data_IF_892936165269
#
_entry.id   IF_892936165269
#
_cell.length_a   1.000
_cell.length_b   1.000
_cell.length_c   1.000
_cell.angle_alpha   90.00
_cell.angle_beta   90.00
_cell.angle_gamma   90.00
#
_symmetry.space_group_name_H-M   'P 1'
#
loop_
_entity.id
_entity.type
_entity.pdbx_description
1 polymer ?
#
# COMPACT_ATOMS: atom_id res chain seq x y z
N UNK A 1 -3.82 43.81 -20.48
CA UNK A 1 -3.35 42.57 -19.99
C UNK A 1 -4.56 42.48 -18.91
N UNK A 2 -5.10 43.16 -17.83
CA UNK A 2 -6.35 42.51 -16.77
C UNK A 2 -7.68 42.23 -17.54
N UNK A 3 -7.96 42.99 -18.63
CA UNK A 3 -9.26 42.71 -19.66
C UNK A 3 -9.14 41.93 -20.47
N UNK A 4 -8.05 41.35 -20.89
CA UNK A 4 -7.60 40.14 -21.61
C UNK A 4 -7.56 39.12 -20.85
N UNK A 5 -7.10 38.90 -19.66
CA UNK A 5 -6.80 37.65 -18.84
C UNK A 5 -8.80 37.32 -18.20
N UNK A 6 -9.37 38.74 -18.00
CA UNK A 6 -10.82 38.70 -17.95
C UNK A 6 -12.00 38.13 -19.42
N UNK A 7 -11.40 38.44 -20.21
CA UNK A 7 -11.88 37.56 -21.25
C UNK A 7 -11.94 36.35 -21.40
N UNK A 8 -10.65 35.78 -21.41
CA UNK A 8 -10.11 34.54 -21.70
C UNK A 8 -10.57 33.72 -20.96
N UNK A 9 -10.63 34.05 -19.53
CA UNK A 9 -11.20 33.10 -17.96
C UNK A 9 -12.74 33.46 -18.14
N UNK A 10 -13.42 34.01 -19.32
CA UNK A 10 -14.83 33.82 -19.24
C UNK A 10 -15.34 32.62 -19.81
N UNK A 11 -14.24 31.94 -20.79
CA UNK A 11 -14.71 30.67 -21.66
C UNK A 11 -14.72 29.65 -20.58
N UNK A 12 -15.64 29.10 -20.50
CA UNK A 12 -16.02 27.71 -19.46
C UNK A 12 -15.23 26.48 -20.17
N UNK A 13 -14.87 26.42 -21.88
CA UNK A 13 -14.00 25.42 -22.28
C UNK A 13 -12.94 25.04 -22.32
N UNK A 14 -12.12 26.36 -21.04
CA UNK A 14 -10.98 26.59 -20.85
C UNK A 14 -10.72 25.04 -19.45
N UNK A 15 -11.71 24.79 -18.95
CA UNK A 15 -12.56 24.01 -18.01
C UNK A 15 -11.23 22.22 -18.50
N UNK A 16 -11.69 22.00 -20.12
CA UNK A 16 -10.83 20.85 -20.26
C UNK A 16 -9.53 20.66 -20.48
N UNK A 17 -8.89 21.17 -21.00
CA UNK A 17 -6.91 21.89 -20.50
C UNK A 17 -6.65 21.69 -19.37
N UNK A 18 -7.20 22.38 -18.81
CA UNK A 18 -6.94 22.23 -16.77
C UNK A 18 -7.30 20.80 -16.21
N UNK A 19 -8.53 20.21 -17.05
CA UNK A 19 -8.69 19.35 -16.86
C UNK A 19 -7.51 18.12 -17.29
N UNK A 20 -7.25 18.03 -18.19
CA UNK A 20 -6.08 17.66 -19.13
C UNK A 20 -4.72 17.72 -18.14
N UNK A 21 -4.38 18.74 -18.02
CA UNK A 21 -2.92 19.09 -17.06
C UNK A 21 -3.46 18.57 -15.95
N UNK A 22 -4.52 18.47 -15.06
CA UNK A 22 -5.27 18.07 -13.21
C UNK A 22 -4.32 16.46 -13.51
N UNK A 23 -4.47 15.50 -14.51
CA UNK A 23 -4.34 14.32 -14.55
C UNK A 23 -2.71 14.20 -15.14
N UNK A 24 -2.60 15.57 -16.32
CA UNK A 24 -1.02 15.07 -16.49
C UNK A 24 -0.28 15.23 -14.78
N UNK A 25 -0.72 15.94 -14.09
CA UNK A 25 0.08 16.37 -12.67
C UNK A 25 -0.02 15.34 -12.01
N UNK A 26 -1.01 14.91 -12.03
CA UNK A 26 -1.51 13.66 -10.89
C UNK A 26 -0.21 12.67 -11.15
N UNK A 27 -0.31 12.01 -12.50
CA UNK A 27 -0.03 11.01 -13.00
C UNK A 27 1.93 11.20 -12.60
N UNK A 28 2.00 12.44 -12.77
CA UNK A 28 3.73 12.53 -12.92
C UNK A 28 3.97 12.42 -11.17
N UNK A 29 2.80 13.16 -10.19
CA UNK A 29 3.20 13.04 -8.79
C UNK A 29 3.18 11.66 -8.11
N UNK A 30 2.85 10.68 -9.13
CA UNK A 30 2.19 9.47 -8.31
C UNK A 30 3.34 8.29 -8.77
N UNK A 31 4.41 8.86 -10.15
CA UNK A 31 5.70 8.45 -10.71
C UNK A 31 5.14 7.52 -11.35
N UNK A 32 4.46 7.58 -12.35
CA UNK A 32 3.31 6.79 -13.21
C UNK A 32 3.70 7.74 -15.01
N UNK A 33 4.70 8.46 -15.26
CA UNK A 33 4.50 8.85 -16.34
C UNK A 33 4.94 8.01 -17.49
N UNK A 34 6.02 6.80 -16.61
CA UNK A 34 6.46 6.12 -17.70
C UNK A 34 5.53 4.99 -18.04
N UNK A 35 4.11 5.25 -17.63
CA UNK A 35 2.77 4.80 -17.95
C UNK A 35 2.20 6.00 -19.15
N UNK A 36 3.05 6.66 -19.33
CA UNK A 36 2.48 7.58 -20.81
C UNK A 36 2.78 6.64 -21.92
N UNK A 37 2.94 5.99 -21.76
CA UNK A 37 3.64 4.96 -23.01
C UNK A 37 2.03 4.01 -23.42
N UNK A 38 1.22 4.02 -21.84
CA UNK A 38 0.21 2.97 -22.02
C UNK A 38 -0.97 4.05 -22.22
N UNK A 39 -0.99 4.85 -23.19
CA UNK A 39 -1.86 5.60 -23.27
C UNK A 39 -3.60 5.39 -23.34
N UNK A 40 -3.92 4.30 -22.98
CA UNK A 40 -5.12 4.06 -22.23
C UNK A 40 -5.61 4.54 -20.84
N UNK A 41 -4.78 4.50 -20.11
CA UNK A 41 -4.57 4.90 -18.77
C UNK A 41 -5.18 6.22 -18.65
N UNK A 42 -4.08 7.39 -18.80
CA UNK A 42 -4.47 8.75 -18.45
C UNK A 42 -5.63 8.91 -19.11
N UNK A 43 -5.73 8.59 -20.62
CA UNK A 43 -6.91 8.85 -21.61
C UNK A 43 -8.47 8.24 -20.69
N UNK A 44 -8.87 6.97 -20.28
CA UNK A 44 -9.80 6.67 -19.58
C UNK A 44 -10.23 7.42 -18.28
N UNK A 45 -9.22 7.98 -17.31
CA UNK A 45 -9.54 8.92 -16.13
C UNK A 45 -9.58 10.04 -17.03
N UNK A 46 -9.16 10.73 -17.82
CA UNK A 46 -9.62 12.19 -18.86
C UNK A 46 -11.59 11.87 -18.99
N UNK A 47 -11.72 10.80 -19.49
CA UNK A 47 -13.00 10.05 -19.80
C UNK A 47 -13.72 10.68 -18.46
N UNK A 48 -13.53 9.29 -17.56
CA UNK A 48 -14.50 9.80 -16.43
C UNK A 48 -14.43 11.37 -15.74
N UNK A 49 -13.56 12.00 -15.95
CA UNK A 49 -13.42 13.02 -15.41
C UNK A 49 -14.75 13.95 -16.36
N UNK A 50 -13.93 14.12 -17.19
CA UNK A 50 -15.02 14.93 -18.32
C UNK A 50 -16.55 14.25 -18.10
N UNK A 51 -16.57 12.72 -17.83
CA UNK A 51 -18.21 12.67 -17.60
C UNK A 51 -18.83 13.12 -16.54
N UNK A 52 -17.84 12.95 -15.18
CA UNK A 52 -18.34 13.39 -13.99
C UNK A 52 -18.77 15.55 -14.54
N UNK A 53 -17.73 15.73 -15.15
CA UNK A 53 -18.52 17.53 -15.42
C UNK A 53 -19.50 17.44 -15.80
N UNK A 54 -19.36 16.65 -17.05
CA UNK A 54 -20.58 17.09 -18.22
C UNK A 54 -21.97 16.20 -17.64
N UNK A 55 -21.83 15.36 -16.67
CA UNK A 55 -22.88 14.82 -15.86
C UNK A 55 -23.86 15.86 -15.25
N UNK A 56 -23.47 16.49 -14.23
CA UNK A 56 -23.53 17.46 -13.33
C UNK A 56 -24.26 19.09 -14.03
N UNK A 57 -23.60 18.40 -15.63
CA UNK A 57 -23.74 20.19 -16.27
C UNK A 57 -25.10 20.02 -17.52
N UNK A 58 -25.62 18.35 -17.48
CA UNK A 58 -27.21 18.32 -17.90
C UNK A 58 -27.92 19.42 -18.05
N UNK A 59 -28.41 19.30 -17.31
CA UNK A 59 -29.67 20.30 -16.17
C UNK A 59 -29.40 21.34 -15.19
N UNK A 60 -29.17 22.75 -15.09
CA UNK A 60 -29.50 23.39 -14.05
C UNK A 60 -30.19 23.41 -13.08
N UNK A 61 -30.05 22.28 -11.68
CA UNK A 61 -30.65 22.30 -10.23
C UNK A 61 -29.73 22.84 -9.02
N UNK A 62 -30.14 23.18 -8.21
CA UNK A 62 -29.75 23.55 -7.10
C UNK A 62 -28.52 22.02 -6.39
N UNK A 63 -29.52 20.65 -6.33
CA UNK A 63 -28.89 19.46 -5.60
C UNK A 63 -27.81 19.29 -6.79
N UNK A 64 -27.75 19.35 -8.45
CA UNK A 64 -27.10 18.92 -8.67
C UNK A 64 -25.56 19.73 -8.80
N UNK A 65 -26.07 21.18 -8.39
CA UNK A 65 -24.22 22.32 -8.46
C UNK A 65 -23.54 21.87 -7.11
N UNK A 66 -24.41 21.61 -6.12
CA UNK A 66 -23.51 20.87 -5.02
C UNK A 66 -22.81 19.68 -4.84
N UNK A 67 -24.03 18.77 -5.50
CA UNK A 67 -23.53 17.35 -5.96
C UNK A 67 -22.24 17.53 -6.65
N UNK A 68 -21.86 18.61 -7.87
CA UNK A 68 -20.76 18.53 -8.54
C UNK A 68 -19.68 18.90 -7.35
N UNK A 69 -19.67 20.22 -6.81
CA UNK A 69 -19.20 20.09 -5.80
C UNK A 69 -18.43 19.14 -4.72
N UNK A 70 -19.24 18.86 -4.59
CA UNK A 70 -19.21 17.49 -3.21
C UNK A 70 -18.40 16.42 -4.17
N UNK A 71 -18.81 16.02 -5.28
CA UNK A 71 -18.03 14.99 -5.93
C UNK A 71 -16.35 15.22 -6.52
N UNK A 72 -16.68 16.64 -6.58
CA UNK A 72 -15.06 17.04 -7.49
C UNK A 72 -14.21 17.22 -6.40
N UNK A 73 -14.68 17.41 -5.52
CA UNK A 73 -13.87 18.01 -4.29
C UNK A 73 -13.23 16.75 -3.39
N UNK A 74 -14.23 15.52 -3.49
CA UNK A 74 -13.81 13.93 -3.13
C UNK A 74 -12.62 13.85 -3.98
N UNK A 75 -13.07 13.62 -5.21
CA UNK A 75 -12.04 13.34 -6.12
C UNK A 75 -10.50 14.17 -6.22
N UNK A 76 -10.64 15.18 -5.61
CA UNK A 76 -9.61 15.94 -5.62
C UNK A 76 -8.82 15.61 -4.37
N UNK A 77 -9.63 15.16 -3.29
CA UNK A 77 -9.01 15.39 -2.30
C UNK A 77 -8.27 13.44 -2.05
N UNK A 78 -9.01 13.10 -2.77
CA UNK A 78 -8.24 11.45 -3.31
C UNK A 78 -6.95 11.37 -3.71
N UNK A 79 -7.13 12.54 -5.08
CA UNK A 79 -5.79 12.57 -5.82
C UNK A 79 -4.85 12.73 -5.19
N UNK A 80 -5.02 13.87 -3.97
CA UNK A 80 -4.26 14.72 -3.29
C UNK A 80 -3.57 13.54 -2.20
N UNK A 81 -4.01 12.71 -1.71
CA UNK A 81 -3.87 11.53 -0.67
C UNK A 81 -3.21 10.21 -1.49
N UNK A 82 -4.18 10.19 -2.65
CA UNK A 82 -2.62 9.25 -3.50
C UNK A 82 -1.43 10.22 -3.66
N UNK A 83 -1.33 11.29 -3.86
CA UNK A 83 0.19 11.63 -4.61
C UNK A 83 0.96 12.02 -3.20
N UNK A 84 0.14 12.16 -2.15
CA UNK A 84 0.81 12.31 -0.82
C UNK A 84 1.55 10.71 -0.45
N UNK A 85 0.66 9.31 -0.21
CA UNK A 85 0.72 8.53 0.10
C UNK A 85 1.46 7.62 -1.02
N UNK A 86 1.32 7.89 -2.02
CA UNK A 86 2.18 6.77 -3.47
C UNK A 86 4.23 7.35 -3.44
N UNK A 87 4.16 9.03 -3.11
CA UNK A 87 5.68 8.90 -3.05
C UNK A 87 6.30 8.31 -1.79
N UNK A 88 5.64 7.80 -0.80
CA UNK A 88 5.87 6.83 0.16
C UNK A 88 5.84 5.55 0.07
N UNK A 89 4.69 5.00 -0.59
CA UNK A 89 4.77 3.48 -0.53
C UNK A 89 4.31 3.26 -1.77
N UNK A 90 4.75 3.75 -3.00
CA UNK A 90 4.48 3.27 -4.14
C UNK A 90 3.49 2.97 -4.74
N UNK A 91 2.25 3.34 -3.84
CA UNK A 91 0.93 2.45 -4.09
C UNK A 91 -0.49 3.61 -4.29
N UNK A 92 -1.40 3.16 -4.25
CA UNK A 92 -3.06 3.94 -4.46
C UNK A 92 -3.26 4.04 -2.94
N UNK A 93 -4.08 4.83 -2.63
CA UNK A 93 -4.58 5.35 -0.57
C UNK A 93 -5.27 3.85 -1.45
N UNK A 94 -5.59 2.70 -0.19
CA UNK A 94 -7.30 1.79 -0.64
C UNK A 94 -8.26 3.10 0.87
N UNK A 95 -9.38 2.15 0.84
CA UNK A 95 -10.27 2.59 1.78
C UNK A 95 -9.74 1.84 2.77
N UNK A 96 -9.27 0.86 2.89
CA UNK A 96 -9.09 -0.04 4.49
C UNK A 96 -7.99 0.70 4.96
N UNK A 97 -6.96 1.53 4.14
CA UNK A 97 -6.16 2.59 5.15
C UNK A 97 -7.07 3.49 6.07
N UNK A 98 -8.36 3.96 5.53
CA UNK A 98 -9.28 4.71 6.38
C UNK A 98 -9.21 4.43 7.63
N UNK A 99 -9.55 3.30 7.64
CA UNK A 99 -9.53 2.27 9.25
C UNK A 99 -7.56 2.78 9.87
N UNK A 100 -6.72 2.99 9.23
CA UNK A 100 -5.58 3.37 9.68
C UNK A 100 -4.90 4.64 10.02
N UNK A 101 -6.55 5.49 10.01
CA UNK A 101 -6.17 6.90 10.56
C UNK A 101 -6.21 7.44 12.11
N UNK A 102 -6.92 6.03 12.50
CA UNK A 102 -6.73 6.35 13.67
C UNK A 102 -5.42 5.96 14.30
N UNK A 103 -4.36 5.21 13.78
CA UNK A 103 -3.27 4.39 14.21
C UNK A 103 -2.02 6.17 13.70
N UNK A 104 -2.34 6.32 12.47
CA UNK A 104 -1.63 8.04 11.79
C UNK A 104 -1.80 8.86 13.15
N UNK A 105 -2.53 9.02 13.99
CA UNK A 105 -2.63 9.57 15.43
C UNK A 105 -1.34 9.51 15.83
N UNK A 106 -1.34 8.61 16.10
CA UNK A 106 0.40 7.21 16.97
C UNK A 106 1.57 7.96 16.33
N UNK A 107 1.40 7.85 15.44
CA UNK A 107 2.41 8.36 13.98
C UNK A 107 2.85 9.67 13.68
N UNK A 108 1.62 10.18 13.82
CA UNK A 108 1.79 11.86 14.18
C UNK A 108 2.11 12.72 15.27
N UNK A 109 2.46 12.20 15.89
CA UNK A 109 3.32 12.39 17.12
C UNK A 109 4.88 12.79 16.72
N UNK A 110 5.57 12.12 15.86
CA UNK A 110 6.67 12.57 15.42
C UNK A 110 6.29 13.10 13.75
N UNK A 111 5.97 14.37 13.81
CA UNK A 111 6.17 15.20 12.64
C UNK A 111 7.20 15.13 11.75
N UNK A 112 8.54 14.33 11.75
CA UNK A 112 9.31 14.05 10.30
C UNK A 112 8.84 13.25 9.89
N UNK A 113 7.92 11.91 10.38
CA UNK A 113 7.58 11.58 9.40
C UNK A 113 6.21 11.82 8.25
N UNK A 114 5.71 12.53 8.58
CA UNK A 114 4.57 13.62 7.61
C UNK A 114 5.69 14.57 7.01
N UNK A 115 6.58 14.75 7.44
CA UNK A 115 7.54 16.06 6.56
C UNK A 115 7.85 15.19 5.69
N UNK A 116 8.97 14.15 5.89
CA UNK A 116 9.45 12.96 4.66
C UNK A 116 8.68 12.25 4.01
N UNK A 117 7.08 12.07 4.13
CA UNK A 117 6.05 11.39 3.18
C UNK A 117 5.78 12.27 2.41
N UNK A 118 5.76 13.85 2.64
CA UNK A 118 4.24 14.62 2.30
C UNK A 118 5.07 15.37 1.48
N UNK A 119 5.74 15.36 0.32
CA UNK A 119 6.08 16.45 -0.62
C UNK A 119 5.69 17.71 -0.90
N UNK A 120 5.92 18.43 -0.44
CA UNK A 120 4.81 19.98 -0.96
C UNK A 120 4.31 19.99 -2.58
N UNK A 121 5.22 19.11 -3.51
CA UNK A 121 4.58 19.43 -5.03
C UNK A 121 3.32 18.22 -4.93
N UNK A 122 2.86 17.96 -3.86
CA UNK A 122 1.44 17.02 -4.26
C UNK A 122 0.22 18.13 -3.94
N UNK A 123 0.39 19.62 -3.62
CA UNK A 123 -0.59 20.51 -3.34
C UNK A 123 -0.53 20.92 -4.68
N UNK A 124 0.09 20.43 -5.82
CA UNK A 124 -0.12 21.06 -7.48
C UNK A 124 -1.55 20.43 -7.78
N UNK A 125 -1.81 19.35 -7.57
CA UNK A 125 -3.20 18.73 -7.11
C UNK A 125 -4.47 19.76 -7.31
N UNK A 126 -4.39 20.32 -6.23
CA UNK A 126 -5.36 21.42 -5.44
C UNK A 126 -4.97 22.72 -7.39
N UNK A 127 -4.17 22.96 -7.72
CA UNK A 127 -3.95 24.20 -8.39
C UNK A 127 -5.17 24.85 -9.25
N UNK A 128 -5.63 23.83 -9.89
CA UNK A 128 -7.45 23.61 -10.78
C UNK A 128 -8.30 23.57 -9.90
N UNK A 129 -8.52 23.47 -8.53
CA UNK A 129 -9.84 23.33 -7.53
C UNK A 129 -10.20 24.79 -8.05
N UNK A 130 -10.11 25.57 -7.94
CA UNK A 130 -10.96 27.57 -7.53
C UNK A 130 -11.29 27.56 -9.09
N UNK A 131 -10.29 27.21 -9.97
CA UNK A 131 -10.52 27.28 -11.59
C UNK A 131 -11.99 26.27 -11.83
N UNK A 132 -12.27 25.41 -11.88
CA UNK A 132 -13.26 24.26 -12.06
C UNK A 132 -14.04 24.55 -11.39
N UNK A 133 -14.13 25.17 -10.42
CA UNK A 133 -15.75 25.10 -9.43
C UNK A 133 -16.03 26.78 -10.33
N UNK A 134 -15.21 27.92 -10.30
CA UNK A 134 -15.30 29.08 -11.17
C UNK A 134 -16.15 29.13 -12.88
N UNK A 135 -15.44 27.76 -13.20
CA UNK A 135 -16.36 27.62 -14.88
C UNK A 135 -17.32 26.99 -14.83
N UNK A 136 -17.03 26.12 -13.25
CA UNK A 136 -18.56 25.28 -13.85
C UNK A 136 -19.95 25.91 -13.27
N UNK A 137 -19.61 26.99 -12.71
CA UNK A 137 -20.55 28.43 -12.11
C UNK A 137 -20.91 28.97 -13.24
N UNK A 138 -19.78 28.93 -13.73
CA UNK A 138 -20.42 30.53 -15.25
C UNK A 138 -20.98 29.50 -15.96
N UNK A 139 -20.82 27.75 -16.83
CA UNK A 139 -21.73 27.16 -17.53
C UNK A 139 -22.97 27.17 -16.72
N UNK A 140 -23.33 26.94 -15.49
CA UNK A 140 -24.51 27.07 -15.06
C UNK A 140 -25.77 28.09 -14.74
N UNK A 141 -24.52 29.22 -15.35
CA UNK A 141 -25.86 30.92 -15.45
C UNK A 141 -25.68 30.78 -16.90
N UNK A 142 -26.26 30.16 -17.33
CA UNK A 142 -26.59 29.90 -19.22
C UNK A 142 -25.96 30.62 -20.15
N UNK A 143 -24.45 30.36 -19.77
CA UNK A 143 -23.42 30.43 -21.15
C UNK A 143 -23.47 29.37 -22.14
N UNK A 144 -23.73 29.44 -23.01
CA UNK A 144 -23.70 28.53 -24.18
C UNK A 144 -22.61 27.48 -24.07
N UNK A 145 -23.12 26.30 -24.24
CA UNK A 145 -21.82 25.21 -24.58
C UNK A 145 -20.79 25.17 -25.39
N UNK A 146 -20.04 24.30 -25.50
CA UNK A 146 -19.29 24.19 -26.57
C UNK A 146 -19.69 24.05 -27.98
N UNK A 147 -21.36 22.88 -27.78
CA UNK A 147 -21.39 22.65 -28.59
C UNK A 147 -22.72 23.59 -29.45
N UNK A 148 -23.06 24.79 -28.55
CA UNK A 148 -24.17 25.90 -28.90
C UNK A 148 -23.00 26.78 -29.63
N UNK A 149 -22.23 26.74 -29.34
CA UNK A 149 -21.07 27.63 -30.20
C UNK A 149 -20.74 27.37 -31.33
N UNK A 150 -20.30 25.50 -31.56
CA UNK A 150 -20.05 24.98 -32.78
C UNK A 150 -21.21 25.06 -33.38
N UNK A 151 -22.10 24.82 -32.96
CA UNK A 151 -23.67 25.23 -33.13
C UNK A 151 -23.85 26.48 -34.40
N UNK A 152 -23.62 27.32 -34.06
CA UNK A 152 -23.56 29.09 -34.67
C UNK A 152 -22.19 28.91 -36.20
N UNK A 153 -21.34 28.26 -35.55
CA UNK A 153 -20.72 28.04 -37.03
C UNK A 153 -20.92 27.35 -38.31
N UNK A 154 -21.99 26.69 -38.06
CA UNK A 154 -22.70 25.92 -38.90
C UNK A 154 -23.18 26.31 -40.15
N UNK A 155 -22.79 26.23 -41.43
CA UNK A 155 -23.10 27.08 -42.36
C UNK A 155 -24.99 27.38 -42.65
N UNK A 156 -25.19 28.32 -42.75
CA UNK A 156 -26.56 28.55 -42.83
C UNK A 156 -27.42 27.91 -44.02
N UNK A 157 -26.71 27.33 -45.13
CA UNK A 157 -27.20 26.78 -46.35
C UNK A 157 -27.69 25.74 -45.99
N UNK A 158 -28.63 24.76 -45.43
CA UNK A 158 -29.36 23.80 -45.42
C UNK A 158 -31.07 24.82 -45.50
N UNK A 159 -31.56 24.41 -46.43
CA UNK A 159 -32.64 25.19 -46.45
C UNK A 159 -34.09 23.85 -46.23
N UNK A 160 -33.88 23.67 -45.08
CA UNK A 160 -35.34 22.96 -44.86
C UNK A 160 -36.03 23.63 -43.94
N UNK A 161 -37.44 24.11 -44.83
CA UNK A 161 -39.13 25.29 -43.82
C UNK A 161 -38.67 24.65 -42.59
N UNK A 162 -38.58 24.56 -41.65
CA UNK A 162 -38.56 24.54 -40.17
C UNK A 162 -37.20 24.19 -39.26
N UNK A 163 -36.31 24.29 -40.45
CA UNK A 163 -34.61 23.90 -39.70
C UNK A 163 -34.40 24.73 -37.80
N UNK A 164 -35.64 25.67 -37.45
CA UNK A 164 -34.97 25.68 -36.07
C UNK A 164 -35.11 24.79 -34.72
N UNK A 165 -36.16 24.73 -34.89
CA UNK A 165 -37.03 23.30 -33.96
C UNK A 165 -36.37 21.97 -34.45
N UNK A 166 -36.56 22.08 -35.60
CA UNK A 166 -35.50 20.44 -35.94
C UNK A 166 -33.83 20.90 -35.23
N UNK A 167 -33.33 22.13 -35.90
CA UNK A 167 -31.53 21.96 -35.22
C UNK A 167 -31.45 21.93 -33.84
N UNK A 168 -32.52 22.82 -32.70
CA UNK A 168 -32.30 22.23 -31.89
C UNK A 168 -32.88 20.90 -30.86
N UNK A 169 -33.63 20.23 -31.74
CA UNK A 169 -33.76 18.84 -31.62
C UNK A 169 -33.10 17.98 -32.04
N UNK A 170 -32.57 18.36 -33.05
CA UNK A 170 -31.12 17.38 -33.39
C UNK A 170 -29.61 17.80 -32.53
N UNK A 171 -29.50 19.13 -32.48
CA UNK A 171 -28.74 19.18 -31.06
C UNK A 171 -28.57 18.81 -29.78
N UNK A 172 -30.38 18.71 -29.15
CA UNK A 172 -30.29 17.72 -28.15
C UNK A 172 -30.29 16.56 -28.29
N UNK A 173 -30.97 16.00 -29.62
CA UNK A 173 -30.30 14.43 -29.56
C UNK A 173 -28.89 14.12 -29.79
N UNK A 174 -28.05 14.79 -30.31
CA UNK A 174 -26.89 14.25 -30.59
C UNK A 174 -26.06 14.44 -29.18
N UNK A 175 -26.19 15.50 -28.36
CA UNK A 175 -26.21 16.03 -27.25
C UNK A 175 -26.36 14.72 -26.06
N UNK A 176 -27.45 13.97 -26.36
CA UNK A 176 -27.90 13.10 -25.75
C UNK A 176 -27.25 11.89 -25.97
N UNK A 177 -27.44 11.63 -27.23
CA UNK A 177 -26.37 10.65 -27.87
C UNK A 177 -24.71 10.35 -27.32
N UNK A 178 -24.52 11.39 -27.58
CA UNK A 178 -22.87 11.87 -27.42
C UNK A 178 -22.69 11.36 -25.75
N UNK A 179 -23.33 11.78 -24.64
CA UNK A 179 -23.61 11.57 -23.53
C UNK A 179 -23.75 9.65 -23.00
N UNK A 180 -24.49 9.29 -24.05
CA UNK A 180 -25.18 7.77 -23.84
C UNK A 180 -23.79 6.98 -24.36
N UNK A 181 -23.19 7.41 -24.96
CA UNK A 181 -21.81 7.21 -26.12
C UNK A 181 -20.57 7.09 -24.64
N UNK A 182 -20.75 8.40 -24.27
CA UNK A 182 -19.58 8.67 -23.32
C UNK A 182 -19.76 7.50 -22.29
N UNK A 183 -21.35 7.61 -21.51
CA UNK A 183 -21.22 6.54 -20.47
C UNK A 183 -20.87 5.05 -21.38
N UNK A 184 -21.45 4.79 -22.19
CA UNK A 184 -21.36 3.04 -22.40
C UNK A 184 -19.66 2.83 -22.65
N UNK A 185 -18.80 3.76 -23.09
CA UNK A 185 -17.44 3.68 -23.38
C UNK A 185 -16.80 4.06 -22.13
N UNK A 186 -17.19 4.68 -21.23
CA UNK A 186 -16.34 4.75 -19.70
C UNK A 186 -16.91 3.22 -19.20
N UNK A 187 -18.59 2.31 -18.88
CA UNK A 187 -18.78 1.41 -18.99
C UNK A 187 -17.87 -0.05 -19.54
N UNK A 188 -17.81 -0.01 -20.61
CA UNK A 188 -17.08 -0.82 -21.23
C UNK A 188 -15.41 -1.22 -20.98
N UNK A 189 -15.37 0.17 -20.66
CA UNK A 189 -14.14 0.47 -20.19
C UNK A 189 -13.76 -0.01 -18.91
N UNK A 190 -14.45 0.18 -18.20
CA UNK A 190 -14.51 -0.16 -16.92
C UNK A 190 -14.73 -1.44 -16.37
N UNK A 191 -15.67 -2.15 -17.31
CA UNK A 191 -15.60 -3.44 -17.13
C UNK A 191 -14.48 -4.18 -17.77
N UNK A 192 -13.50 -4.20 -18.46
CA UNK A 192 -12.55 -4.49 -19.71
C UNK A 192 -11.32 -4.97 -18.43
N UNK A 193 -11.63 -3.06 -18.01
CA UNK A 193 -9.57 -2.85 -17.30
C UNK A 193 -10.17 -3.60 -15.54
N UNK A 194 -11.42 -3.23 -15.41
CA UNK A 194 -11.50 -2.99 -13.76
C UNK A 194 -11.93 -4.33 -13.33
N UNK A 195 -12.83 -4.86 -14.04
CA UNK A 195 -13.51 -6.50 -14.22
C UNK A 195 -12.92 -7.52 -14.02
N UNK A 196 -11.97 -7.84 -15.00
CA UNK A 196 -11.50 -8.81 -15.42
C UNK A 196 -10.01 -9.41 -14.51
N UNK A 197 -10.63 -10.21 -13.83
CA UNK A 197 -9.89 -11.02 -13.10
C UNK A 197 -8.21 -11.16 -13.40
N UNK A 198 -8.03 -11.11 -14.66
CA UNK A 198 -6.84 -11.70 -14.96
C UNK A 198 -5.83 -10.43 -14.72
N UNK A 199 -6.61 -8.75 -15.06
CA UNK A 199 -5.69 -7.70 -14.48
C UNK A 199 -5.72 -6.91 -13.14
N UNK A 200 -6.12 -8.03 -12.28
CA UNK A 200 -6.10 -7.71 -11.09
C UNK A 200 -5.34 -8.87 -9.96
N UNK A 201 -4.92 -9.80 -10.85
CA UNK A 201 -3.60 -10.66 -9.95
C UNK A 201 -2.42 -10.59 -9.39
N UNK A 202 -1.77 -9.77 -9.66
CA UNK A 202 -0.54 -8.81 -9.50
C UNK A 202 -0.63 -7.80 -9.12
N UNK A 203 0.54 -7.53 -8.03
CA UNK A 203 0.87 -6.05 -7.62
C UNK A 203 1.66 -4.75 -8.63
N UNK A 204 1.75 -5.44 -9.25
CA UNK A 204 2.38 -4.67 -10.45
C UNK A 204 1.52 -4.41 -11.44
N UNK A 205 0.23 -5.16 -11.66
CA UNK A 205 -1.24 -5.21 -12.85
C UNK A 205 -2.01 -4.31 -11.68
N UNK A 206 -2.16 -3.61 -10.51
CA UNK A 206 -2.68 -3.46 -9.44
C UNK A 206 -1.93 -1.43 -9.91
N UNK A 207 -0.71 -1.45 -10.43
CA UNK A 207 -0.04 -0.46 -10.71
C UNK A 207 -0.01 0.29 -11.80
N UNK A 208 -0.60 -0.60 -12.59
CA UNK A 208 -1.36 -0.34 -14.00
C UNK A 208 -2.70 -0.09 -14.20
N UNK A 209 -3.51 -0.03 -13.76
CA UNK A 209 -4.83 0.31 -13.37
C UNK A 209 -5.22 1.95 -13.34
N UNK A 210 -5.91 2.35 -13.92
CA UNK A 210 -6.05 4.23 -13.88
C UNK A 210 -6.99 4.21 -12.53
N UNK A 211 -7.26 5.48 -12.09
CA UNK A 211 -7.10 6.05 -11.25
C UNK A 211 -9.22 5.86 -10.54
N UNK A 212 -9.72 6.13 -11.32
CA UNK A 212 -11.58 5.87 -11.13
C UNK A 212 -11.25 4.33 -10.69
N UNK A 213 -11.04 3.49 -11.98
CA UNK A 213 -11.24 2.14 -12.16
C UNK A 213 -10.79 1.66 -10.70
N UNK A 214 -9.40 1.85 -9.96
CA UNK A 214 -8.52 1.35 -9.14
C UNK A 214 -9.75 1.87 -7.68
N UNK A 215 -10.13 2.88 -7.15
CA UNK A 215 -10.70 3.24 -6.67
C UNK A 215 -12.18 2.69 -6.44
N UNK A 216 -12.84 3.13 -7.50
CA UNK A 216 -14.20 1.76 -7.88
C UNK A 216 -14.46 0.65 -7.21
N UNK A 217 -13.05 0.28 -8.35
CA UNK A 217 -13.05 -1.36 -7.87
C UNK A 217 -12.62 -1.94 -6.24
N UNK A 218 -11.76 -0.84 -5.63
CA UNK A 218 -11.38 -0.98 -4.29
C UNK A 218 -12.52 -0.82 -3.19
N UNK A 219 -13.69 0.03 -3.70
CA UNK A 219 -14.66 0.68 -2.75
C UNK A 219 -15.62 -0.96 -2.81
N UNK A 220 -15.86 -1.64 -4.28
CA UNK A 220 -16.25 -2.35 -4.45
C UNK A 220 -15.91 -3.72 -3.84
N UNK A 221 -14.43 -4.18 -3.66
CA UNK A 221 -14.12 -5.33 -2.91
C UNK A 221 -14.22 -5.15 -1.29
N UNK A 222 -14.17 -3.75 -0.93
CA UNK A 222 -14.27 -3.49 0.29
C UNK A 222 -15.38 -3.28 1.21
N UNK A 223 -16.07 -3.10 0.29
CA UNK A 223 -17.41 -3.16 0.71
C UNK A 223 -18.63 -4.07 0.43
N UNK A 224 -18.53 -4.62 -0.86
CA UNK A 224 -19.82 -5.55 -1.31
C UNK A 224 -19.19 -7.24 -1.18
N UNK A 225 -17.38 -7.22 -1.38
CA UNK A 225 -16.32 -8.42 -0.82
C UNK A 225 -17.19 -9.20 0.55
N UNK A 226 -16.90 -8.27 1.62
CA UNK A 226 -17.63 -8.54 3.28
C UNK A 226 -19.32 -9.14 3.02
N UNK A 227 -19.58 -9.18 1.92
CA UNK A 227 -21.34 -9.37 1.53
C UNK A 227 -21.68 -10.54 0.68
N UNK A 228 -20.35 -10.97 0.65
CA UNK A 228 -20.29 -12.62 -0.15
C UNK A 228 -19.65 -13.41 0.50
N UNK A 229 -19.99 -14.35 1.22
CA UNK A 229 -19.79 -15.29 1.52
C UNK A 229 -19.35 -16.41 0.19
N UNK A 230 -18.17 -16.35 -0.13
CA UNK A 230 -18.23 -17.90 -1.12
C UNK A 230 -18.60 -18.99 -0.69
N UNK A 231 -19.25 -20.04 -1.20
CA UNK A 231 -19.44 -21.41 -0.79
C UNK A 231 -17.75 -22.08 -1.50
N UNK A 232 -17.13 -22.72 -0.97
CA UNK A 232 -15.56 -22.79 -1.10
C UNK A 232 -15.81 -24.51 -1.24
N UNK A 233 -15.47 -24.82 -2.43
CA UNK A 233 -15.26 -26.54 -3.00
C UNK A 233 -13.94 -26.68 -2.55
N UNK A 234 -14.49 -27.39 -1.07
CA UNK A 234 -12.39 -27.63 -0.13
C UNK A 234 -12.50 -28.59 -0.96
N UNK A 235 -13.32 -29.83 -1.86
CA UNK A 235 -11.98 -30.81 -2.90
C UNK A 235 -11.69 -30.51 -3.65
N UNK A 236 -11.98 -29.29 -4.47
CA UNK A 236 -11.37 -28.46 -5.85
C UNK A 236 -10.27 -27.89 -5.18
N UNK A 237 -10.19 -27.08 -3.96
CA UNK A 237 -9.15 -26.84 -3.79
C UNK A 237 -8.22 -27.65 -3.01
N UNK A 238 -8.30 -28.40 -2.43
CA UNK A 238 -7.27 -29.68 -1.97
C UNK A 238 -6.75 -30.28 -3.56
N UNK A 239 -7.44 -30.50 -4.14
CA UNK A 239 -6.74 -31.14 -5.67
C UNK A 239 -6.16 -30.15 -6.37
N UNK A 240 -6.32 -29.12 -6.16
CA UNK A 240 -5.35 -27.98 -7.17
C UNK A 240 -4.24 -27.87 -6.04
N UNK A 241 -4.11 -28.11 -4.63
CA UNK A 241 -3.22 -27.62 -3.69
C UNK A 241 -1.96 -28.59 -3.76
N UNK A 242 -2.77 -29.90 -4.33
CA UNK A 242 -1.91 -31.08 -4.61
C UNK A 242 -1.05 -31.22 -5.65
N UNK A 243 -1.67 -30.37 -6.67
CA UNK A 243 -1.12 -29.90 -8.11
C UNK A 243 0.07 -29.30 -8.09
N UNK A 244 0.16 -28.10 -6.62
CA UNK A 244 1.02 -27.25 -6.76
C UNK A 244 2.23 -27.50 -5.96
N UNK A 245 1.78 -27.92 -4.85
CA UNK A 245 3.00 -28.74 -3.74
C UNK A 245 4.23 -29.20 -4.67
N UNK A 246 5.28 -28.86 -4.65
CA UNK A 246 6.45 -29.45 -5.17
C UNK A 246 6.75 -30.90 -4.14
N UNK A 247 6.42 -32.37 -5.43
CA UNK A 247 7.24 -33.52 -4.13
C UNK A 247 8.25 -33.52 -4.06
N UNK A 248 8.73 -32.85 -2.90
CA UNK A 248 9.91 -33.28 -2.23
C UNK A 248 10.70 -34.76 -2.41
N UNK A 249 11.06 -34.78 -3.40
CA UNK A 249 12.53 -36.01 -3.17
C UNK A 249 13.32 -35.96 -2.35
N UNK A 250 13.67 -35.42 -1.78
CA UNK A 250 15.12 -34.69 -0.36
C UNK A 250 14.55 -35.52 0.80
N UNK A 251 15.66 -36.32 1.04
CA UNK A 251 15.90 -36.45 2.87
C UNK A 251 17.04 -35.83 3.79
N UNK A 252 17.45 -34.75 2.56
CA UNK A 252 18.78 -34.10 3.59
C UNK A 252 18.10 -33.33 4.63
N UNK A 253 18.70 -33.76 5.75
CA UNK A 253 18.85 -32.72 6.92
C UNK A 253 16.89 -33.49 7.81
N UNK A 254 16.43 -33.99 7.01
CA UNK A 254 15.14 -34.48 7.26
C UNK A 254 15.31 -34.58 8.95
N UNK A 255 14.31 -34.16 10.15
CA UNK A 255 14.35 -34.49 11.42
C UNK A 255 15.72 -34.13 12.19
N UNK A 256 16.32 -33.67 11.58
CA UNK A 256 17.86 -32.72 12.53
C UNK A 256 17.47 -31.76 13.56
N UNK A 257 16.56 -31.42 13.37
CA UNK A 257 16.05 -30.15 14.51
C UNK A 257 14.69 -31.00 15.30
N UNK A 258 14.59 -31.92 15.09
CA UNK A 258 13.31 -32.59 16.13
C UNK A 258 13.35 -32.69 17.37
N UNK A 259 12.88 -32.19 18.12
CA UNK A 259 12.25 -31.80 19.69
C UNK A 259 13.49 -30.16 19.74
N UNK A 260 13.75 -30.00 19.06
CA UNK A 260 14.91 -28.56 19.53
C UNK A 260 13.59 -27.58 19.39
N UNK A 261 14.10 -26.00 20.01
CA UNK A 261 13.67 -24.77 20.48
C UNK A 261 13.75 -24.26 18.82
N UNK A 262 12.50 -23.46 18.28
CA UNK A 262 12.45 -23.16 16.83
C UNK A 262 12.36 -21.51 16.63
N UNK A 263 12.94 -20.18 16.77
CA UNK A 263 13.29 -19.31 16.46
C UNK A 263 13.13 -18.49 15.31
N UNK A 264 12.04 -18.00 14.86
CA UNK A 264 11.49 -17.43 13.24
C UNK A 264 11.98 -16.42 13.91
N UNK A 265 12.78 -15.48 13.01
CA UNK A 265 13.08 -14.30 13.11
C UNK A 265 12.46 -13.24 11.78
N UNK A 266 11.57 -12.52 11.53
CA UNK A 266 11.31 -11.77 10.41
C UNK A 266 12.51 -10.31 10.51
N UNK A 267 13.16 -9.94 9.98
CA UNK A 267 13.84 -8.88 9.82
C UNK A 267 13.27 -8.06 8.93
N UNK A 268 12.85 -6.60 9.41
CA UNK A 268 11.95 -5.41 8.81
C UNK A 268 12.75 -5.04 7.85
N UNK A 269 12.71 -4.10 6.57
CA UNK A 269 13.60 -3.50 5.90
C UNK A 269 14.80 -4.08 5.16
N UNK A 270 15.30 -5.48 5.82
CA UNK A 270 16.60 -6.07 5.35
C UNK A 270 16.65 -6.75 3.91
N UNK A 271 17.57 -6.10 3.35
CA UNK A 271 18.14 -6.04 1.93
C UNK A 271 19.26 -7.26 1.92
N UNK A 272 19.26 -7.65 0.76
CA UNK A 272 20.33 -8.77 0.67
C UNK A 272 21.53 -8.63 0.41
N UNK A 273 21.55 -7.66 -0.30
CA UNK A 273 22.91 -6.56 -0.65
C UNK A 273 24.05 -6.24 0.50
N UNK A 274 23.18 -5.78 1.71
CA UNK A 274 24.20 -5.80 3.11
C UNK A 274 24.56 -6.73 3.25
N UNK A 275 24.65 -8.44 3.20
CA UNK A 275 25.11 -9.31 3.62
C UNK A 275 26.60 -8.99 2.91
N UNK A 276 27.62 -9.56 3.52
CA UNK A 276 29.13 -9.57 2.76
C UNK A 276 29.56 -8.31 2.59
N UNK A 277 28.71 -7.30 2.15
CA UNK A 277 29.32 -5.94 2.42
C UNK A 277 29.56 -5.30 2.74
N UNK A 278 30.94 -4.26 2.70
CA UNK A 278 31.73 -3.37 3.16
C UNK A 278 30.92 -1.76 2.57
N UNK A 279 30.96 -0.91 4.04
CA UNK A 279 30.87 0.41 3.34
C UNK A 279 32.25 1.35 4.61
N UNK A 280 33.03 2.28 3.20
CA UNK A 280 34.16 2.66 3.91
C UNK A 280 35.06 1.90 4.76
N UNK A 281 35.36 0.68 3.96
CA UNK A 281 36.10 -0.18 4.90
C UNK A 281 35.50 -1.13 5.88
N UNK A 282 34.54 -0.78 6.44
CA UNK A 282 33.87 -1.45 7.49
C UNK A 282 32.57 -2.50 6.87
N UNK A 283 32.65 -3.75 7.40
CA UNK A 283 31.65 -4.67 7.49
C UNK A 283 30.26 -4.45 7.76
N UNK A 284 29.55 -4.10 6.87
CA UNK A 284 28.10 -4.02 7.50
C UNK A 284 27.16 -5.12 8.00
N UNK A 285 27.41 -6.17 7.85
CA UNK A 285 26.68 -6.62 9.13
C UNK A 285 27.78 -8.36 9.15
N UNK A 286 28.88 -7.48 10.23
CA UNK A 286 29.86 -8.60 10.87
C UNK A 286 29.33 -9.71 11.13
N UNK A 287 28.41 -10.19 12.21
CA UNK A 287 27.72 -10.56 12.85
C UNK A 287 26.92 -11.78 12.40
N UNK A 288 26.10 -11.76 11.16
CA UNK A 288 25.62 -12.34 9.86
C UNK A 288 26.81 -12.92 9.28
N UNK A 289 27.79 -12.14 8.98
CA UNK A 289 29.00 -12.52 7.78
C UNK A 289 29.74 -13.84 9.25
N UNK A 290 29.50 -13.58 10.34
CA UNK A 290 30.14 -14.81 10.91
C UNK A 290 29.30 -15.78 10.62
N UNK A 291 28.22 -15.88 11.06
CA UNK A 291 26.90 -17.09 10.96
C UNK A 291 26.99 -18.03 10.03
N UNK A 292 27.13 -17.18 8.57
CA UNK A 292 27.14 -17.58 7.37
C UNK A 292 28.63 -18.62 7.45
N UNK A 293 29.24 -18.65 7.42
CA UNK A 293 30.77 -19.53 7.32
C UNK A 293 30.45 -20.98 8.60
N UNK A 294 29.26 -20.83 8.91
CA UNK A 294 29.45 -22.36 10.03
C UNK A 294 27.93 -22.39 9.90
N UNK A 295 27.49 -24.23 9.28
CA UNK A 295 25.95 -24.64 10.28
C UNK A 295 25.21 -23.67 9.70
N UNK A 296 25.06 -23.05 8.71
CA UNK A 296 24.03 -22.15 8.21
C UNK A 296 23.64 -22.32 6.76
N UNK A 297 22.49 -22.69 6.51
CA UNK A 297 21.89 -23.14 4.94
C UNK A 297 21.42 -21.36 4.59
N UNK A 298 21.80 -21.34 3.43
CA UNK A 298 21.69 -19.64 3.16
C UNK A 298 20.56 -19.30 1.79
N UNK A 299 19.68 -18.97 1.62
CA UNK A 299 19.04 -18.09 0.05
C UNK A 299 19.10 -17.11 0.19
N UNK A 300 20.25 -16.78 -1.30
CA UNK A 300 20.81 -15.84 -1.19
C UNK A 300 19.83 -15.10 -2.41
N UNK A 301 18.49 -16.16 -3.16
CA UNK A 301 17.92 -15.46 -4.26
C UNK A 301 16.24 -15.94 -3.31
N UNK A 302 16.17 -14.90 -2.18
CA UNK A 302 15.17 -14.64 -1.55
C UNK A 302 14.18 -13.38 -1.78
N UNK A 303 13.38 -13.58 -2.51
CA UNK A 303 12.36 -12.24 -3.20
C UNK A 303 11.19 -12.30 -2.22
N UNK A 304 10.68 -10.78 -2.24
CA UNK A 304 9.49 -10.44 -1.12
C UNK A 304 8.30 -11.04 -2.40
N UNK A 305 7.34 -11.57 -1.23
CA UNK A 305 5.73 -11.80 -1.81
C UNK A 305 4.95 -11.24 -1.34
N UNK A 306 4.81 -9.92 -0.79
CA UNK A 306 3.98 -9.40 0.01
C UNK A 306 2.58 -8.65 -1.19
N UNK A 307 2.06 -8.40 -0.13
CA UNK A 307 0.59 -7.63 -0.73
C UNK A 307 0.68 -6.12 -0.36
N UNK A 308 -0.52 -5.68 0.02
CA UNK A 308 -0.83 -4.42 0.33
C UNK A 308 -0.37 -4.12 1.85
N UNK A 309 -0.77 -5.41 2.43
CA UNK A 309 0.00 -5.31 4.00
C UNK A 309 1.77 -5.60 4.37
N UNK A 310 2.06 -5.55 3.14
CA UNK A 310 3.62 -5.33 3.43
C UNK A 310 4.31 -6.51 4.74
N UNK A 311 4.82 -5.67 5.79
CA UNK A 311 5.32 -6.88 7.05
C UNK A 311 4.24 -7.75 7.47
N UNK A 312 2.86 -7.19 7.66
CA UNK A 312 1.78 -8.44 8.09
C UNK A 312 1.83 -9.48 7.23
N UNK A 313 2.05 -8.98 5.77
CA UNK A 313 1.82 -10.34 4.47
C UNK A 313 2.79 -11.46 4.32
N UNK A 314 3.90 -10.66 4.91
CA UNK A 314 5.22 -11.56 5.30
C UNK A 314 4.99 -11.92 6.13
N UNK A 315 5.04 -11.99 7.10
CA UNK A 315 4.32 -12.76 8.41
C UNK A 315 3.71 -13.67 7.91
N UNK A 316 2.22 -13.42 7.60
CA UNK A 316 1.43 -14.53 7.01
C UNK A 316 1.96 -15.66 6.13
N UNK A 317 2.71 -15.23 4.68
CA UNK A 317 3.29 -15.74 4.02
C UNK A 317 3.98 -17.02 4.60
N UNK A 318 4.74 -16.57 5.82
CA UNK A 318 6.06 -17.34 6.34
C UNK A 318 5.50 -18.34 6.66
N UNK A 319 3.91 -18.01 8.05
CA UNK A 319 3.60 -18.83 8.96
C UNK A 319 2.91 -20.05 8.18
N UNK A 320 1.93 -19.49 7.40
CA UNK A 320 1.28 -20.07 6.39
C UNK A 320 1.20 -20.72 5.58
N UNK A 321 2.84 -20.82 4.50
CA UNK A 321 2.92 -21.37 3.35
C UNK A 321 1.75 -20.50 1.65
N UNK A 322 1.47 -19.31 2.58
CA UNK A 322 0.15 -18.94 1.81
C UNK A 322 0.63 -17.30 0.95
N UNK A 323 0.34 -17.50 -0.27
CA UNK A 323 0.69 -16.17 -1.12
C UNK A 323 -0.46 -15.09 -0.31
N UNK A 324 -0.06 -14.14 0.52
CA UNK A 324 -1.00 -12.64 0.14
C UNK A 324 -1.91 -12.00 -0.34
N UNK A 325 -2.82 -11.41 0.11
CA UNK A 325 -4.02 -11.30 -1.20
C UNK A 325 -3.28 -9.17 -1.59
N UNK A 326 -3.85 -9.19 -2.58
CA UNK A 326 -3.12 -8.14 -3.43
C UNK A 326 -3.82 -6.98 -2.97
N UNK A 327 -4.93 -7.03 -2.45
CA UNK A 327 -6.46 -5.77 -2.39
C UNK A 327 -6.31 -5.33 -0.98
N UNK A 328 -6.07 -6.29 -0.24
CA UNK A 328 -6.08 -6.23 1.30
C UNK A 328 -4.95 -6.84 2.20
N UNK A 329 -4.59 -6.01 3.54
CA UNK A 329 -3.42 -6.77 4.50
C UNK A 329 -4.37 -8.00 5.00
N UNK A 330 -3.43 -9.66 4.76
CA UNK A 330 -4.01 -10.55 5.11
C UNK A 330 -4.66 -10.27 6.50
N UNK A 331 -4.23 -9.87 7.84
CA UNK A 331 -4.33 -9.99 8.83
C UNK A 331 -5.98 -9.04 9.42
N UNK A 332 -6.58 -8.10 8.46
CA UNK A 332 -7.94 -7.34 8.20
C UNK A 332 -8.84 -8.54 7.40
N UNK A 333 -8.16 -9.16 6.21
CA UNK A 333 -9.12 -9.57 5.62
C UNK A 333 -9.65 -10.85 5.89
N UNK A 334 -8.92 -11.43 6.48
CA UNK A 334 -8.73 -12.89 6.73
C UNK A 334 -8.88 -12.83 8.30
N UNK A 335 -9.13 -12.56 9.07
CA UNK A 335 -8.79 -12.10 11.01
C UNK A 335 -9.76 -13.70 11.23
N UNK A 336 -10.87 -13.82 10.90
CA UNK A 336 -11.63 -14.46 11.64
C UNK A 336 -11.49 -15.71 11.10
N UNK A 337 -10.32 -16.18 9.90
CA UNK A 337 -10.06 -17.01 9.73
C UNK A 337 -8.43 -18.11 10.54
N UNK A 338 -9.01 -19.40 10.57
CA UNK A 338 -8.27 -20.26 11.51
C UNK A 338 -7.49 -21.17 10.44
N UNK A 339 -6.10 -21.14 10.63
CA UNK A 339 -4.86 -21.60 9.93
C UNK A 339 -4.27 -22.97 10.01
N UNK A 340 -4.02 -23.83 9.41
CA UNK A 340 -3.06 -24.62 9.59
C UNK A 340 -1.56 -24.19 9.91
N UNK A 341 -1.15 -23.52 9.90
CA UNK A 341 -0.22 -22.45 9.93
C UNK A 341 0.83 -22.98 11.16
N UNK A 342 2.15 -22.63 11.21
CA UNK A 342 3.30 -22.93 11.39
C UNK A 342 3.08 -23.09 13.13
N UNK A 343 2.39 -22.09 13.83
CA UNK A 343 2.04 -22.30 15.16
C UNK A 343 0.98 -22.87 15.60
N UNK A 344 0.15 -23.60 15.06
CA UNK A 344 -0.87 -24.41 14.98
C UNK A 344 -0.05 -25.95 15.50
N UNK A 345 1.09 -26.04 13.61
CA UNK A 345 1.40 -27.12 13.45
C UNK A 345 2.52 -27.54 14.98
N UNK A 346 3.30 -26.73 15.42
CA UNK A 346 4.01 -26.80 16.40
C UNK A 346 3.47 -26.95 17.79
N UNK A 347 2.17 -26.38 18.19
CA UNK A 347 1.62 -26.87 19.09
C UNK A 347 1.10 -27.97 19.38
N UNK A 348 0.44 -28.65 18.51
CA UNK A 348 -0.15 -29.98 18.08
C UNK A 348 0.82 -31.07 18.68
N UNK A 349 2.09 -30.55 18.19
CA UNK A 349 3.55 -31.26 18.36
C UNK A 349 4.19 -31.17 20.25
N UNK A 350 3.32 -30.30 21.05
CA UNK A 350 3.63 -30.27 22.27
C UNK A 350 4.60 -28.53 22.61
N UNK A 351 4.99 -28.10 21.57
CA UNK A 351 5.51 -26.57 21.27
C UNK A 351 4.69 -25.76 22.32
N UNK A 352 5.08 -24.87 23.06
CA UNK A 352 4.46 -23.63 23.25
C UNK A 352 5.13 -22.47 22.12
N UNK A 353 4.10 -21.76 21.60
CA UNK A 353 4.23 -20.65 20.27
C UNK A 353 4.01 -19.11 20.83
N UNK A 354 5.00 -18.35 20.95
CA UNK A 354 4.79 -17.06 21.19
C UNK A 354 5.15 -16.34 20.10
N UNK A 355 4.68 -15.09 19.81
CA UNK A 355 5.08 -14.36 19.02
C UNK A 355 5.76 -12.99 19.69
N UNK A 356 6.58 -12.00 19.28
CA UNK A 356 7.53 -10.55 19.81
C UNK A 356 7.65 -9.71 18.72
N UNK A 357 7.30 -8.35 19.31
CA UNK A 357 7.27 -7.31 18.05
C UNK A 357 7.21 -5.89 19.67
N UNK A 358 8.41 -5.03 18.88
CA UNK A 358 8.35 -4.07 20.02
C UNK A 358 7.85 -2.81 19.89
N UNK A 359 6.26 -3.01 19.41
CA UNK A 359 5.60 -1.88 18.90
C UNK A 359 4.04 -2.33 18.99
N UNK A 360 2.86 -1.25 18.54
CA UNK A 360 1.90 -1.13 19.07
C UNK A 360 1.21 -2.90 18.70
N UNK A 361 0.70 -3.05 19.93
CA UNK A 361 0.52 -4.63 19.36
C UNK A 361 -1.28 -4.60 18.53
N UNK A 362 -2.45 -3.21 18.39
CA UNK A 362 -3.28 -3.42 17.56
C UNK A 362 -2.53 -3.45 16.02
N UNK A 363 -1.49 -2.69 15.72
CA UNK A 363 -0.74 -2.32 14.29
C UNK A 363 -0.51 -3.81 13.45
N UNK A 364 -1.32 -3.72 12.17
CA UNK A 364 -1.36 -4.64 11.55
C UNK A 364 -3.00 -5.54 11.62
N UNK A 365 -3.51 -5.42 12.83
CA UNK A 365 -4.64 -6.17 13.47
C UNK A 365 -4.00 -7.37 14.06
N UNK A 366 -2.74 -7.39 14.68
CA UNK A 366 -1.53 -8.75 15.12
C UNK A 366 -2.55 -9.10 16.14
N UNK A 367 -2.34 -8.70 16.95
CA UNK A 367 -3.90 -8.31 18.56
C UNK A 367 -5.03 -9.37 18.27
N UNK A 368 -5.75 -9.51 17.01
CA UNK A 368 -6.70 -10.01 16.70
C UNK A 368 -6.37 -11.32 15.50
N UNK A 369 -5.66 -11.13 15.03
CA UNK A 369 -4.85 -11.92 14.12
C UNK A 369 -4.21 -13.22 14.69
N UNK A 370 -3.32 -12.54 15.68
CA UNK A 370 -2.49 -13.95 16.03
C UNK A 370 -2.98 -14.65 16.65
N UNK A 371 -4.26 -14.70 17.49
CA UNK A 371 -5.05 -15.95 18.50
C UNK A 371 -5.38 -17.03 17.06
N UNK A 372 -5.82 -16.61 16.01
CA UNK A 372 -6.44 -17.15 14.67
C UNK A 372 -5.05 -18.02 14.00
N UNK A 373 -4.01 -17.08 14.40
CA UNK A 373 -2.87 -17.82 13.47
C UNK A 373 -2.25 -19.10 14.75
N UNK A 374 -2.87 -19.06 15.93
CA UNK A 374 -2.48 -20.14 16.42
C UNK A 374 -0.80 -20.01 17.56
N UNK A 375 -0.81 -18.74 17.68
CA UNK A 375 0.12 -17.99 18.77
C UNK A 375 -0.73 -18.27 20.15
N UNK A 376 0.44 -18.86 21.40
CA UNK A 376 -0.69 -19.01 22.42
C UNK A 376 -0.37 -17.50 23.30
N UNK A 377 0.53 -16.32 22.86
CA UNK A 377 0.77 -15.32 23.61
C UNK A 377 1.87 -14.37 22.54
N UNK A 378 1.55 -12.66 22.52
CA UNK A 378 1.69 -11.76 21.78
C UNK A 378 2.41 -10.95 22.32
N UNK A 379 3.44 -10.97 22.41
CA UNK A 379 4.74 -9.71 23.36
C UNK A 379 4.82 -8.84 22.53
N UNK A 380 4.32 -7.34 23.13
CA UNK A 380 4.08 -6.57 22.33
C UNK A 380 4.93 -5.17 23.08
N UNK A 381 4.99 -3.85 22.61
CA UNK A 381 5.48 -2.87 23.54
C UNK A 381 4.54 -2.61 24.76
N UNK A 382 3.17 -2.69 24.72
CA UNK A 382 2.42 -2.90 26.07
C UNK A 382 3.14 -3.42 27.55
N UNK A 383 3.22 -5.04 27.13
CA UNK A 383 4.14 -6.20 28.37
C UNK A 383 5.53 -6.08 28.22
N UNK A 384 6.19 -5.43 27.04
CA UNK A 384 7.44 -5.18 27.32
C UNK A 384 8.23 -4.33 27.92
N UNK A 385 9.16 -3.98 28.62
CA UNK A 385 9.43 -2.67 29.35
C UNK A 385 10.22 -2.07 28.25
N UNK A 386 10.48 -0.64 28.13
CA UNK A 386 10.28 0.29 27.18
C UNK A 386 11.47 0.80 27.85
N UNK A 387 12.59 0.25 28.05
CA UNK A 387 14.42 0.81 28.31
C UNK A 387 14.99 1.40 27.30
N UNK A 388 14.99 0.68 26.48
CA UNK A 388 15.40 1.20 25.53
C UNK A 388 15.19 1.36 23.62
N UNK A 389 14.46 2.77 23.47
CA UNK A 389 13.37 3.01 22.16
C UNK A 389 14.20 3.97 21.49
N UNK A 390 14.22 3.55 20.15
CA UNK A 390 14.67 4.25 19.29
C UNK A 390 13.66 4.14 17.70
N UNK A 391 13.51 5.44 17.21
CA UNK A 391 12.23 5.21 16.22
C UNK A 391 11.26 5.06 16.33
N UNK A 392 10.47 4.12 15.70
CA UNK A 392 8.47 3.69 16.01
C UNK A 392 8.75 2.79 17.77
N UNK A 393 9.73 2.12 18.22
CA UNK A 393 9.55 1.74 19.26
C UNK A 393 10.55 0.91 20.37
N UNK A 394 10.19 -0.04 20.54
CA UNK A 394 11.20 -0.70 21.95
C UNK A 394 12.75 -1.19 20.18
N UNK A 395 13.91 -1.16 20.54
CA UNK A 395 14.91 -1.31 20.00
C UNK A 395 15.20 -2.56 20.02
N UNK A 396 15.40 -3.54 18.60
CA UNK A 396 15.70 -4.87 18.54
C UNK A 396 16.19 -5.58 19.24
N UNK A 397 17.74 -4.84 19.61
CA UNK A 397 18.71 -5.64 20.79
C UNK A 397 17.90 -5.72 22.23
N UNK A 398 16.73 -4.79 22.61
CA UNK A 398 16.42 -4.89 24.02
C UNK A 398 15.03 -6.02 23.90
N UNK A 399 14.57 -5.76 22.95
CA UNK A 399 13.17 -6.96 22.23
C UNK A 399 14.11 -8.13 22.64
N UNK A 400 14.74 -8.38 21.99
CA UNK A 400 15.37 -9.64 22.39
C UNK A 400 15.85 -10.03 23.17
N UNK A 401 16.89 -9.48 24.11
CA UNK A 401 17.04 -9.70 25.56
C UNK A 401 15.85 -10.20 26.49
N UNK A 402 14.88 -9.08 26.05
CA UNK A 402 13.83 -9.79 27.12
C UNK A 402 12.87 -10.60 26.23
N UNK A 403 12.79 -11.18 25.36
CA UNK A 403 12.32 -12.29 24.41
C UNK A 403 12.61 -13.41 25.39
N UNK A 404 13.89 -13.42 24.69
CA UNK A 404 14.69 -14.83 26.03
C UNK A 404 14.78 -14.94 27.19
N UNK A 405 14.44 -13.96 27.98
CA UNK A 405 14.17 -13.78 29.35
C UNK A 405 12.87 -14.54 29.78
N UNK A 406 11.73 -14.15 28.65
CA UNK A 406 10.70 -14.85 28.89
C UNK A 406 10.66 -16.21 28.27
N UNK A 407 11.29 -16.72 27.07
CA UNK A 407 11.58 -18.08 26.69
C UNK A 407 12.02 -18.48 27.64
N UNK A 408 13.14 -18.54 28.56
CA UNK A 408 13.86 -19.32 29.68
C UNK A 408 12.23 -20.06 30.72
N UNK A 409 11.52 -19.16 30.73
CA UNK A 409 10.14 -19.67 31.87
C UNK A 409 9.34 -20.26 31.04
N UNK A 410 9.38 -20.31 29.84
CA UNK A 410 8.11 -21.54 29.29
C UNK A 410 8.46 -22.66 28.55
N UNK A 411 7.22 -23.09 28.77
CA UNK A 411 7.35 -24.97 28.29
C UNK A 411 8.40 -24.42 27.17
N UNK A 412 8.90 -25.99 27.17
CA UNK A 412 10.19 -26.18 26.18
C UNK A 412 9.56 -27.77 25.52
N UNK A 413 9.85 -28.05 24.21
CA UNK A 413 10.00 -27.22 23.19
C UNK A 413 9.41 -26.00 23.11
N UNK A 414 9.90 -24.90 22.11
CA UNK A 414 8.67 -23.71 22.22
C UNK A 414 9.42 -23.28 20.51
N UNK A 415 8.33 -22.57 20.00
CA UNK A 415 8.12 -22.24 18.99
C UNK A 415 8.48 -20.63 19.01
N UNK A 416 9.20 -19.83 19.28
CA UNK A 416 9.07 -18.14 19.17
C UNK A 416 9.07 -17.54 17.49
N UNK A 417 8.05 -16.57 17.26
CA UNK A 417 8.33 -15.58 16.54
C UNK A 417 8.87 -14.34 16.79
N UNK A 418 9.59 -13.75 16.08
CA UNK A 418 9.88 -12.67 16.36
C UNK A 418 10.32 -11.93 15.58
N UNK A 419 9.28 -10.01 15.34
CA UNK A 419 9.73 -9.14 14.00
C UNK A 419 10.37 -8.46 14.85
N UNK A 420 11.28 -7.78 13.67
CA UNK A 420 12.17 -6.56 14.31
C UNK A 420 11.54 -5.66 14.02
N UNK A 421 11.98 -4.15 14.38
CA UNK A 421 11.33 -2.55 14.08
C UNK A 421 12.87 -1.49 13.86
N UNK A 422 13.47 -2.09 14.41
CA UNK A 422 14.52 -0.91 14.38
C UNK A 422 15.12 -0.50 12.94
N UNK A 423 15.61 -1.11 11.84
CA UNK A 423 15.46 -1.03 10.52
C UNK A 423 14.30 -0.51 9.55
N UNK A 424 12.98 -0.09 10.47
CA UNK A 424 11.93 0.43 9.73
C UNK A 424 12.22 1.64 9.34
N UNK A 425 11.78 2.36 8.06
CA UNK A 425 12.07 3.38 7.45
C UNK A 425 11.00 4.34 8.40
N UNK A 426 11.30 5.48 8.59
CA UNK A 426 12.50 6.71 8.04
C UNK A 426 13.87 6.07 8.28
N UNK A 427 14.28 5.25 9.05
CA UNK A 427 15.64 4.53 9.66
C UNK A 427 16.28 5.49 10.70
N UNK A 428 15.70 6.03 11.89
CA UNK A 428 15.41 6.39 12.97
C UNK A 428 16.36 5.60 13.63
N UNK A 429 17.81 6.18 14.28
CA UNK A 429 18.62 5.82 14.85
C UNK A 429 19.22 6.74 16.18
N UNK A 430 19.22 6.22 17.73
CA UNK A 430 19.77 7.30 18.33
C UNK A 430 21.37 7.26 18.15
N UNK A 431 21.68 8.43 17.80
CA UNK A 431 23.21 8.30 17.69
C UNK A 431 24.17 7.82 18.39
N UNK A 432 23.47 7.69 19.60
CA UNK A 432 24.23 6.86 21.05
C UNK A 432 24.48 5.15 20.48
N UNK A 433 23.52 4.90 19.49
CA UNK A 433 23.29 3.18 18.83
C UNK A 433 24.10 3.44 17.85
N UNK A 434 24.49 4.09 17.06
CA UNK A 434 25.23 4.45 15.71
C UNK A 434 26.54 4.01 15.85
N UNK A 435 27.03 2.82 15.43
CA UNK A 435 28.11 2.32 14.85
C UNK A 435 29.36 2.53 13.84
N UNK A 436 28.22 2.58 12.91
CA UNK A 436 28.93 2.47 11.28
C UNK A 436 29.07 3.82 11.47
N UNK A 437 30.89 4.40 11.14
CA UNK A 437 31.60 5.60 10.49
C UNK A 437 30.70 5.90 9.16
N UNK A 438 30.27 6.90 8.88
CA UNK A 438 29.78 7.03 7.64
C UNK A 438 30.68 8.16 6.77
N UNK A 439 30.58 8.25 5.59
CA UNK A 439 31.26 9.35 5.04
C UNK A 439 30.60 10.89 5.20
N UNK A 440 31.36 11.78 5.54
CA UNK A 440 29.82 13.03 5.15
C UNK A 440 28.67 13.52 4.76
N UNK A 441 29.20 12.85 3.55
CA UNK A 441 27.88 12.94 2.38
C UNK A 441 27.08 12.46 2.49
N UNK A 442 27.65 11.15 3.61
CA UNK A 442 25.91 10.34 3.97
C UNK A 442 25.21 10.29 5.20
N UNK A 443 25.93 11.26 5.50
CA UNK A 443 25.20 11.36 7.21
C UNK A 443 24.07 12.41 7.07
N UNK A 444 22.80 11.74 7.61
CA UNK A 444 21.39 12.35 7.46
C UNK A 444 21.30 11.92 6.34
N UNK A 445 21.84 11.07 5.02
CA UNK A 445 20.72 11.01 4.34
C UNK A 445 19.90 9.67 4.04
N UNK A 446 19.32 9.13 3.97
CA UNK A 446 18.12 7.70 3.28
C UNK A 446 18.90 6.60 3.80
N UNK A 447 20.04 6.70 2.63
CA UNK A 447 21.01 5.25 2.67
C UNK A 447 21.75 5.38 4.08
N UNK A 448 22.59 6.39 4.12
CA UNK A 448 23.30 6.48 5.44
C UNK A 448 22.46 6.12 6.91
N UNK A 449 21.15 6.49 6.89
CA UNK A 449 20.43 5.93 8.32
C UNK A 449 20.42 4.71 7.94
N UNK A 450 19.63 4.47 7.13
CA UNK A 450 19.71 2.68 6.78
C UNK A 450 20.75 2.16 6.72
N UNK A 451 22.18 1.77 6.05
CA UNK A 451 23.26 1.43 6.64
C UNK A 451 23.34 1.40 8.44
N UNK A 452 23.07 2.66 9.26
CA UNK A 452 23.23 2.43 10.78
C UNK A 452 22.23 1.45 11.44
N UNK A 453 21.15 1.16 10.83
CA UNK A 453 19.98 0.74 11.30
C UNK A 453 20.26 -0.50 10.88
N UNK A 454 20.62 -1.02 9.79
CA UNK A 454 21.45 -2.44 9.18
C UNK A 454 22.44 -2.80 10.38
N UNK A 455 23.50 -2.10 10.65
CA UNK A 455 24.50 -2.37 11.31
C UNK A 455 23.95 -2.48 12.95
N UNK A 456 22.91 -2.00 13.39
CA UNK A 456 22.18 -1.97 14.41
C UNK A 456 21.40 -3.39 15.03
N UNK A 457 20.83 -3.69 13.76
CA UNK A 457 20.11 -4.70 13.46
C UNK A 457 21.05 -6.10 13.61
N UNK A 458 21.97 -5.99 12.82
CA UNK A 458 23.39 -7.08 13.07
C UNK A 458 23.73 -7.30 14.09
N UNK A 459 24.21 -6.25 14.87
CA UNK A 459 24.74 -6.47 16.65
C UNK A 459 23.49 -6.59 17.51
N UNK A 460 22.26 -6.34 17.02
CA UNK A 460 21.08 -7.28 18.04
C UNK A 460 21.17 -8.59 17.74
N UNK A 461 21.58 -9.12 16.58
CA UNK A 461 21.51 -10.56 16.09
C UNK A 461 23.17 -11.19 17.28
N UNK A 462 23.88 -10.09 17.18
CA UNK A 462 25.03 -11.02 17.59
C UNK A 462 24.72 -11.19 19.05
N UNK A 463 24.05 -10.28 19.74
CA UNK A 463 23.69 -10.13 21.36
C UNK A 463 22.67 -11.38 21.80
N UNK A 464 21.50 -11.41 20.78
CA UNK A 464 20.52 -12.49 20.51
C UNK A 464 21.65 -14.15 20.87
N UNK A 465 22.40 -14.19 20.04
CA UNK A 465 23.25 -15.20 20.28
C UNK A 465 24.11 -15.90 21.54
N UNK A 466 24.42 -13.81 22.06
CA UNK A 466 25.00 -14.35 23.52
C UNK A 466 23.84 -14.69 24.29
N UNK A 467 23.06 -14.20 24.42
CA UNK A 467 21.26 -14.83 24.90
C UNK A 467 21.27 -15.77 25.12
N UNK A 468 21.05 -16.43 24.13
CA UNK A 468 20.77 -17.95 23.79
C UNK A 468 21.61 -18.77 24.33
N UNK A 469 23.05 -18.08 24.05
CA UNK A 469 23.95 -19.42 24.69
C UNK A 469 24.10 -19.22 26.37
N UNK A 470 23.88 -18.17 27.10
CA UNK A 470 23.34 -18.18 28.32
C UNK A 470 22.79 -18.77 28.89
N UNK A 471 21.53 -18.89 28.12
CA UNK A 471 20.01 -19.61 28.54
C UNK A 471 20.34 -21.07 28.48
N UNK A 472 21.22 -21.30 27.35
CA UNK A 472 21.54 -23.57 27.18
C UNK A 472 22.24 -23.40 28.57
N UNK A 473 23.30 -22.54 28.54
CA UNK A 473 23.87 -22.90 30.17
C UNK A 473 23.41 -23.14 31.11
N UNK A 474 22.52 -21.61 31.44
CA UNK A 474 21.42 -21.98 32.55
C UNK A 474 19.93 -23.35 32.52
N UNK A 475 19.59 -24.06 31.33
CA UNK A 475 19.02 -24.81 31.47
C UNK A 475 19.87 -26.34 31.70
N UNK A 476 21.15 -26.34 31.98
CA UNK A 476 21.93 -27.83 31.87
C UNK A 476 22.26 -27.74 33.84
N UNK A 477 22.35 -26.48 34.06
CA UNK A 477 22.78 -26.78 35.54
C UNK A 477 21.20 -26.73 36.06
#
# INVERSE_FOLDING_TARGET
MKTIIKKLLAHYWLVYPVLILKMFIYYWQTKRLDMLSIYDVPLLSLLFLFCVFEAFSFKESKPRRYGFYIVYTLITLIMLADAAYSSYFGKYVSVNQLYQITSLGQIAGDGDVIGASVSPWCLLTLIDYPFVLYWYRLRNKGKKGMLDELAKCWPEKFHFKNVWKEKKFMLSLIKSALHIIIYIVAICAWYYYGLNPQNLRSVQQVNHIEFFTYHTNDIVVNVVGKLKRSSVDEKAIQKKMKSIVPKSSGTAYKGVAKGKNLILIQTESFNNFVIGATYNGQEITPNLNKLLKKDTIYFNHFYSTTGVGNTCDAEFSALNSLYPNDIRECYRMYVDNTYNGLPWMFREKGYSAMAFHGYVKTFWNRSEAYKNQGFQHYYSEEELKQTQISGFGITDKEMFRQAVDILKTKQQPFFSFMITLTNHIPYELDQSLASLKLKDSDVGSTFGNYLQTVRYTDESFGKLIEYLKKMICTIIQ
#
